data_IF_559486319692
#
_entry.id   IF_559486319692
#
_cell.length_a   1.000
_cell.length_b   1.000
_cell.length_c   1.000
_cell.angle_alpha   90.00
_cell.angle_beta   90.00
_cell.angle_gamma   90.00
#
_symmetry.space_group_name_H-M   'P 1'
#
loop_
_entity.id
_entity.type
_entity.pdbx_description
1 polymer ?
#
# COMPACT_ATOMS: atom_id res chain seq x y z
N UNK A 1 -13.29 -70.02 -0.98
CA UNK A 1 -12.32 -69.46 -1.44
C UNK A 1 -12.52 -67.69 -1.28
N UNK A 2 -11.64 -67.33 -0.67
CA UNK A 2 -11.91 -65.89 -0.51
C UNK A 2 -10.54 -65.10 0.14
N UNK A 3 -9.80 -64.57 -0.66
CA UNK A 3 -8.87 -63.44 -0.52
C UNK A 3 -8.85 -62.28 -0.71
N UNK A 4 -9.19 -61.61 0.70
CA UNK A 4 -8.93 -60.41 1.34
C UNK A 4 -8.68 -59.48 0.08
N UNK A 5 -9.75 -58.23 0.19
CA UNK A 5 -9.20 -56.84 -0.66
C UNK A 5 -8.32 -56.46 1.27
N UNK A 6 -7.27 -56.05 0.70
CA UNK A 6 -6.50 -55.38 1.92
C UNK A 6 -5.26 -54.50 1.20
N UNK A 7 -5.59 -53.35 0.74
CA UNK A 7 -4.33 -52.79 -0.64
C UNK A 7 -4.33 -51.45 -0.64
N UNK A 8 -5.49 -51.04 -0.25
CA UNK A 8 -5.41 -49.33 -0.98
C UNK A 8 -5.15 -48.69 0.11
N UNK A 9 -5.81 -48.87 1.35
CA UNK A 9 -5.80 -47.84 2.79
C UNK A 9 -3.87 -47.25 3.14
N UNK A 10 -3.39 -48.35 2.69
CA UNK A 10 -1.13 -47.52 2.97
C UNK A 10 -1.23 -47.08 1.75
N UNK A 11 -1.64 -47.04 0.55
CA UNK A 11 -1.44 -46.13 -0.40
C UNK A 11 -1.86 -45.04 -0.29
N UNK A 12 -3.06 -44.73 -0.15
CA UNK A 12 -3.58 -43.21 0.07
C UNK A 12 -3.14 -42.89 1.89
N UNK A 13 -3.15 -43.44 2.18
CA UNK A 13 -2.21 -43.15 3.57
C UNK A 13 -0.77 -42.08 3.40
N UNK A 14 -0.24 -42.79 2.73
CA UNK A 14 1.70 -42.81 1.83
C UNK A 14 1.44 -41.40 1.22
N UNK A 15 0.20 -41.41 0.16
CA UNK A 15 0.13 -40.13 -0.67
C UNK A 15 0.24 -39.01 0.25
N UNK A 16 -1.21 -39.06 1.24
CA UNK A 16 -1.53 -38.16 1.92
C UNK A 16 -0.59 -37.38 2.71
N UNK A 17 0.51 -38.22 2.92
CA UNK A 17 1.69 -38.11 3.77
C UNK A 17 2.79 -37.25 3.03
N UNK A 18 2.81 -37.61 1.72
CA UNK A 18 3.48 -36.96 1.19
C UNK A 18 3.51 -35.79 0.52
N UNK A 19 2.35 -35.41 0.25
CA UNK A 19 1.24 -34.15 -0.36
C UNK A 19 1.24 -33.02 1.12
N UNK A 20 1.29 -33.98 2.25
CA UNK A 20 1.59 -32.72 3.40
C UNK A 20 2.64 -32.54 3.74
N UNK A 21 4.42 -33.05 3.75
CA UNK A 21 5.26 -32.89 3.86
C UNK A 21 5.78 -31.88 2.38
N UNK A 22 5.11 -32.13 1.46
CA UNK A 22 5.47 -30.83 -0.09
C UNK A 22 5.02 -29.90 0.54
N UNK A 23 3.53 -29.85 0.72
CA UNK A 23 3.04 -28.32 1.82
C UNK A 23 3.92 -27.98 2.39
N UNK A 24 4.15 -28.63 3.60
CA UNK A 24 4.81 -27.69 4.70
C UNK A 24 6.20 -27.50 4.34
N UNK A 25 6.68 -28.09 3.22
CA UNK A 25 8.37 -27.53 2.63
C UNK A 25 8.09 -26.32 1.54
N UNK A 26 6.72 -26.61 1.06
CA UNK A 26 6.56 -25.10 0.20
C UNK A 26 6.20 -23.91 0.89
N UNK A 27 5.76 -24.29 2.40
CA UNK A 27 5.52 -23.36 3.58
C UNK A 27 6.46 -22.34 3.81
N UNK A 28 7.88 -22.94 3.90
CA UNK A 28 8.74 -22.97 4.50
C UNK A 28 9.71 -21.87 3.24
N UNK A 29 9.91 -21.99 2.19
CA UNK A 29 10.24 -21.63 0.79
C UNK A 29 9.75 -19.90 0.60
N UNK A 30 8.33 -19.83 1.48
CA UNK A 30 7.68 -18.43 1.12
C UNK A 30 8.55 -17.42 1.95
N UNK A 31 9.24 -16.33 0.97
CA UNK A 31 9.81 -14.98 1.45
C UNK A 31 9.37 -14.68 2.19
N UNK A 32 10.03 -13.88 3.35
CA UNK A 32 9.36 -13.30 5.05
C UNK A 32 8.48 -12.59 4.41
N UNK A 33 7.78 -11.64 5.38
CA UNK A 33 7.19 -10.17 5.10
C UNK A 33 7.85 -9.66 5.41
N UNK A 34 8.12 -8.43 4.35
CA UNK A 34 9.34 -7.15 5.35
C UNK A 34 8.92 -5.89 5.29
N UNK A 35 8.98 -5.09 6.51
CA UNK A 35 8.33 -3.75 6.49
C UNK A 35 8.87 -2.89 5.99
N UNK A 36 7.92 -2.53 5.13
CA UNK A 36 7.82 -1.06 4.69
C UNK A 36 8.42 0.45 4.63
N UNK A 37 8.91 0.94 5.01
CA UNK A 37 8.82 2.08 5.69
C UNK A 37 9.61 3.45 4.82
N UNK A 38 8.71 4.32 3.54
CA UNK A 38 9.28 4.92 2.68
C UNK A 38 8.82 6.35 3.14
N UNK A 39 10.03 6.98 3.09
CA UNK A 39 9.80 8.76 3.41
C UNK A 39 9.96 9.61 2.40
N UNK A 40 9.26 10.73 2.30
CA UNK A 40 9.78 11.66 1.48
C UNK A 40 10.87 12.47 1.74
N UNK A 41 11.78 13.13 1.00
CA UNK A 41 13.20 14.27 1.45
C UNK A 41 12.68 14.95 2.23
N UNK A 42 11.58 15.84 2.49
CA UNK A 42 10.49 16.76 2.89
C UNK A 42 10.29 16.34 4.17
N UNK A 43 10.03 14.77 4.34
CA UNK A 43 9.53 14.42 5.81
C UNK A 43 8.08 14.44 5.94
N UNK A 44 7.47 15.06 4.84
CA UNK A 44 5.68 15.42 4.38
C UNK A 44 4.90 14.10 4.16
N UNK A 45 5.57 13.39 3.16
CA UNK A 45 5.04 12.06 3.24
C UNK A 45 5.35 10.89 3.63
N UNK A 46 4.94 9.64 4.01
CA UNK A 46 5.29 8.46 4.45
C UNK A 46 4.55 7.36 3.71
N UNK A 47 5.16 6.66 3.48
CA UNK A 47 4.47 5.31 3.06
C UNK A 47 4.78 4.23 3.80
N UNK A 48 3.57 3.37 4.70
CA UNK A 48 4.22 2.13 5.72
C UNK A 48 3.37 1.10 4.69
N UNK A 49 3.38 -0.06 4.51
CA UNK A 49 3.13 -1.08 4.33
C UNK A 49 4.46 -2.53 4.74
N UNK A 50 3.82 -3.61 3.69
CA UNK A 50 4.55 -5.05 3.89
C UNK A 50 4.72 -5.69 2.39
N UNK A 51 5.55 -5.87 2.54
CA UNK A 51 6.28 -6.55 1.10
C UNK A 51 6.48 -7.77 1.19
N UNK A 52 5.97 -8.59 0.16
CA UNK A 52 6.34 -10.01 0.31
C UNK A 52 7.60 -10.39 -0.70
N UNK A 53 8.27 -9.58 -1.11
CA UNK A 53 9.01 -10.07 -2.45
C UNK A 53 10.14 -8.56 -2.37
N UNK A 54 11.00 -8.94 -3.10
CA UNK A 54 12.03 -7.77 -2.94
C UNK A 54 11.35 -6.36 -4.26
N UNK A 55 10.03 -5.68 -2.89
CA UNK A 55 9.81 -4.66 -4.21
C UNK A 55 10.53 -3.16 -3.18
N UNK A 56 10.76 -2.11 -3.60
CA UNK A 56 10.94 -0.79 -2.75
C UNK A 56 10.12 -0.48 -3.29
N UNK A 57 9.65 0.54 -2.46
CA UNK A 57 8.74 2.23 -2.27
C UNK A 57 9.66 2.93 -2.28
N UNK A 58 9.41 3.91 -3.56
CA UNK A 58 10.20 5.38 -3.82
C UNK A 58 9.65 6.35 -3.71
N UNK A 59 9.49 7.37 -3.07
CA UNK A 59 8.94 8.29 -3.47
C UNK A 59 9.79 9.91 -3.66
N UNK A 60 9.24 10.03 -4.79
CA UNK A 60 9.97 11.54 -5.76
C UNK A 60 8.74 12.63 -5.39
N UNK A 61 9.31 13.84 -4.92
CA UNK A 61 8.49 15.30 -4.36
C UNK A 61 8.50 15.60 -6.17
N UNK A 62 7.65 16.06 -7.14
CA UNK A 62 7.19 16.81 -8.26
C UNK A 62 7.20 18.65 -8.16
N UNK A 63 8.15 19.07 -8.76
CA UNK A 63 7.78 20.43 -9.07
C UNK A 63 7.34 21.14 -10.16
N UNK A 64 6.98 21.74 -10.22
CA UNK A 64 5.79 23.09 -11.18
C UNK A 64 4.63 21.99 -11.56
N UNK A 65 3.91 21.35 -10.36
CA UNK A 65 2.70 21.24 -10.55
C UNK A 65 1.72 21.65 -9.82
N UNK A 66 2.09 22.74 -9.27
CA UNK A 66 1.07 23.27 -8.23
C UNK A 66 0.06 23.66 -8.60
N UNK A 67 -0.43 23.42 -9.81
CA UNK A 67 -2.18 24.21 -10.07
C UNK A 67 -2.46 22.82 -10.61
N UNK A 68 -2.15 21.70 -10.24
CA UNK A 68 -2.92 20.47 -11.15
C UNK A 68 -3.95 19.74 -9.96
N UNK A 69 -3.80 20.40 -8.49
CA UNK A 69 -4.90 20.07 -7.45
C UNK A 69 -5.81 21.15 -7.10
N UNK A 70 -7.27 21.03 -7.22
CA UNK A 70 -7.58 22.64 -6.62
C UNK A 70 -7.17 22.65 -5.08
N UNK A 71 -6.90 24.02 -4.85
CA UNK A 71 -6.23 24.73 -3.60
C UNK A 71 -5.51 23.68 -2.82
N UNK A 72 -4.09 22.99 -3.81
CA UNK A 72 -3.77 22.52 -3.10
C UNK A 72 -2.52 22.99 -2.11
N UNK A 73 -2.05 22.09 -0.95
CA UNK A 73 -2.06 22.17 0.13
C UNK A 73 -0.67 21.68 0.18
N UNK A 74 0.09 20.58 -0.39
CA UNK A 74 1.39 20.01 -0.05
C UNK A 74 2.11 19.98 -1.95
N UNK A 75 3.72 20.16 -1.70
CA UNK A 75 3.87 19.54 -2.94
C UNK A 75 3.06 18.12 -3.79
N UNK A 76 3.06 17.51 -4.65
CA UNK A 76 2.27 16.55 -5.37
C UNK A 76 3.75 15.71 -5.23
N UNK A 77 3.70 14.52 -5.31
CA UNK A 77 4.65 13.20 -4.72
C UNK A 77 3.93 12.19 -5.66
N UNK A 78 4.66 11.56 -6.32
CA UNK A 78 4.70 10.13 -7.02
C UNK A 78 5.91 9.40 -6.61
N UNK A 79 4.97 8.21 -6.30
CA UNK A 79 4.80 6.85 -5.01
C UNK A 79 5.02 5.76 -6.26
N UNK A 80 6.05 4.91 -6.21
CA UNK A 80 6.78 4.05 -6.95
C UNK A 80 6.95 2.69 -6.56
N UNK A 81 6.47 1.56 -6.56
CA UNK A 81 6.51 0.52 -6.12
C UNK A 81 7.77 -0.35 -7.59
N UNK A 82 8.68 0.06 -6.86
CA UNK A 82 9.74 -0.53 -7.89
C UNK A 82 10.01 -2.12 -7.67
N UNK A 83 10.21 -3.40 -8.63
CA UNK A 83 10.74 -4.34 -8.85
C UNK A 83 9.15 -5.44 -8.83
N UNK A 84 9.37 -6.27 -8.71
CA UNK A 84 8.90 -7.39 -8.81
C UNK A 84 7.20 -7.99 -7.36
N UNK A 85 7.31 -6.70 -6.84
CA UNK A 85 6.10 -7.43 -5.34
C UNK A 85 5.38 -6.30 -5.22
N UNK A 86 4.28 -6.74 -4.39
CA UNK A 86 3.12 -5.94 -4.06
C UNK A 86 3.09 -5.71 -2.80
N UNK A 87 2.70 -4.42 -2.43
CA UNK A 87 2.75 -3.54 -1.17
C UNK A 87 1.06 -3.97 -0.46
N UNK A 88 1.18 -4.86 0.58
CA UNK A 88 0.18 -5.39 1.08
C UNK A 88 -0.01 -4.38 2.32
N UNK A 89 -1.52 -4.19 2.67
CA UNK A 89 -2.28 -2.78 3.78
C UNK A 89 -1.04 -1.86 4.02
N UNK A 90 -1.05 -1.24 2.76
CA UNK A 90 0.18 0.07 2.58
C UNK A 90 -1.03 1.20 3.19
N UNK A 91 -0.58 2.48 3.86
CA UNK A 91 -1.07 3.58 4.36
C UNK A 91 -0.08 4.53 3.42
N UNK A 92 -1.09 5.76 2.81
CA UNK A 92 -0.38 7.36 3.28
C UNK A 92 0.16 7.75 4.24
N UNK A 93 0.72 7.98 5.23
CA UNK A 93 0.52 8.93 6.08
C UNK A 93 1.43 10.73 5.77
N UNK A 94 0.35 11.49 5.28
CA UNK A 94 0.97 12.64 5.49
C UNK A 94 0.71 13.53 6.70
N UNK A 95 2.21 13.83 7.01
CA UNK A 95 2.49 14.85 8.32
C UNK A 95 2.50 16.30 7.85
N UNK A 96 1.49 17.08 8.29
CA UNK A 96 1.75 18.56 8.14
C UNK A 96 1.70 19.48 9.85
N UNK A 97 3.08 20.47 9.66
CA UNK A 97 3.08 21.54 11.01
C UNK A 97 1.80 22.40 10.24
N UNK A 98 1.48 22.32 11.62
CA UNK A 98 0.30 23.09 12.19
C UNK A 98 -0.58 23.85 10.62
N UNK A 99 -1.76 23.47 10.22
CA UNK A 99 -3.09 24.05 9.71
C UNK A 99 -3.10 25.76 10.11
N UNK A 100 -2.28 26.67 8.97
CA UNK A 100 -2.63 27.84 9.12
C UNK A 100 -3.65 27.92 9.14
N UNK A 101 -4.41 28.93 9.55
CA UNK A 101 -5.63 29.10 10.27
C UNK A 101 -6.79 29.50 9.71
N UNK A 102 -6.87 29.28 7.92
CA UNK A 102 -7.63 29.50 6.86
C UNK A 102 -8.07 28.63 6.63
N UNK A 103 -7.72 26.71 6.79
CA UNK A 103 -8.40 25.72 6.30
C UNK A 103 -8.98 24.90 7.52
N UNK A 104 -10.40 24.74 7.80
CA UNK A 104 -10.67 23.59 8.63
C UNK A 104 -10.31 23.00 8.09
N UNK A 105 -9.36 21.70 9.14
CA UNK A 105 -8.67 20.77 9.22
C UNK A 105 -9.82 19.68 8.65
N UNK A 106 -11.10 19.41 8.75
CA UNK A 106 -12.06 18.26 8.26
C UNK A 106 -12.15 18.50 6.65
N UNK A 107 -11.70 19.86 6.19
CA UNK A 107 -11.58 20.29 4.66
C UNK A 107 -10.52 19.51 3.92
N UNK A 108 -9.67 19.07 4.65
CA UNK A 108 -8.34 18.47 4.06
C UNK A 108 -8.36 17.30 3.31
N UNK A 109 -8.44 17.17 2.40
CA UNK A 109 -8.47 15.20 1.74
C UNK A 109 -6.89 15.18 0.36
N UNK A 110 -6.89 13.75 0.61
CA UNK A 110 -5.57 13.33 -0.34
C UNK A 110 -6.13 13.41 -1.75
N UNK A 111 -5.59 13.94 -2.51
CA UNK A 111 -6.25 13.87 -4.11
C UNK A 111 -5.20 12.33 -4.82
N UNK A 112 -5.65 11.60 -5.35
CA UNK A 112 -4.66 11.03 -6.09
C UNK A 112 -5.19 10.99 -7.73
N UNK A 113 -4.14 10.91 -8.32
CA UNK A 113 -4.20 11.28 -9.99
C UNK A 113 -4.86 9.79 -10.54
N UNK A 114 -6.05 10.18 -10.96
CA UNK A 114 -6.71 8.85 -11.76
C UNK A 114 -6.23 9.21 -13.24
N UNK A 115 -5.35 8.04 -13.81
CA UNK A 115 -4.77 7.77 -15.16
C UNK A 115 -5.82 7.58 -16.26
N UNK A 116 -7.23 7.09 -15.86
CA UNK A 116 -8.22 6.69 -16.72
C UNK A 116 -8.83 7.77 -17.61
N UNK A 117 -9.14 9.00 -15.64
CA UNK A 117 -9.84 9.59 -16.50
C UNK A 117 -9.28 11.08 -16.66
N UNK A 118 -7.58 10.74 -16.07
CA UNK A 118 -6.93 11.65 -16.14
C UNK A 118 -7.60 12.82 -15.95
N UNK A 119 -7.81 12.76 -14.12
CA UNK A 119 -8.41 13.57 -13.12
C UNK A 119 -7.97 13.34 -11.90
N UNK A 120 -7.54 15.03 -10.76
CA UNK A 120 -7.31 14.10 -9.39
C UNK A 120 -8.88 14.10 -9.23
N UNK A 121 -8.55 12.64 -8.16
CA UNK A 121 -9.99 12.18 -7.40
C UNK A 121 -9.72 12.28 -5.94
N UNK A 122 -10.16 12.61 -4.92
CA UNK A 122 -10.35 13.08 -3.59
C UNK A 122 -10.33 11.37 -3.03
N UNK A 123 -9.76 10.91 -2.39
CA UNK A 123 -9.70 9.66 -1.62
C UNK A 123 -10.04 9.56 -0.44
N UNK A 124 -10.94 8.56 -0.34
CA UNK A 124 -11.19 8.50 1.89
C UNK A 124 -9.92 8.45 2.29
N UNK A 125 -10.39 9.77 3.63
CA UNK A 125 -9.03 10.05 4.48
C UNK A 125 -9.59 9.93 5.73
N UNK A 126 -8.72 9.16 6.85
CA UNK A 126 -8.97 9.54 8.00
C UNK A 126 -7.97 10.40 8.85
N UNK A 127 -8.63 11.11 10.00
CA UNK A 127 -7.31 12.72 10.33
C UNK A 127 -7.45 12.20 11.62
N UNK A 128 -6.10 12.31 12.05
CA UNK A 128 -5.29 11.73 13.60
C UNK A 128 -5.28 13.06 14.12
N UNK A 129 -5.84 13.86 14.76
CA UNK A 129 -5.72 14.96 15.76
C UNK A 129 -4.82 15.01 16.61
N UNK A 130 -4.31 13.58 17.20
CA UNK A 130 -3.44 13.54 17.86
C UNK A 130 -2.17 13.82 17.57
N UNK A 131 -2.24 13.16 16.39
CA UNK A 131 -0.47 12.76 15.98
C UNK A 131 -0.56 14.31 14.30
N UNK A 132 -1.01 14.84 14.29
CA UNK A 132 -1.41 15.75 13.66
C UNK A 132 -1.02 15.50 11.59
N UNK A 133 -1.80 13.91 11.53
CA UNK A 133 -1.71 13.46 10.21
C UNK A 133 -2.98 12.54 9.96
N UNK A 134 -2.58 12.88 8.45
CA UNK A 134 -3.84 12.58 7.07
C UNK A 134 -3.30 11.04 6.81
N UNK A 135 -4.36 10.09 7.05
CA UNK A 135 -3.94 8.62 6.63
C UNK A 135 -5.09 8.21 5.73
N UNK A 136 -4.54 7.26 4.32
CA UNK A 136 -5.78 6.70 3.46
C UNK A 136 -4.37 5.52 3.11
N UNK A 137 -5.77 4.48 3.18
CA UNK A 137 -5.33 2.59 2.62
C UNK A 137 -4.60 3.24 1.22
N UNK A 138 -3.70 2.74 0.80
CA UNK A 138 -3.10 2.08 -0.79
C UNK A 138 -3.17 1.46 -1.03
N UNK A 139 -3.81 1.06 -2.34
CA UNK A 139 -3.44 0.12 -3.03
C UNK A 139 -2.72 0.15 -4.04
N UNK A 140 -1.13 -0.19 -4.37
CA UNK A 140 -0.18 0.37 -4.92
C UNK A 140 -0.05 -0.70 -5.89
N UNK A 141 -0.29 -0.51 -7.89
CA UNK A 141 0.35 -1.46 -8.29
C UNK A 141 1.22 -0.29 -9.33
N UNK A 142 2.46 -0.23 -9.26
CA UNK A 142 3.19 0.49 -10.53
C UNK A 142 3.05 2.03 -9.32
N UNK A 143 3.07 2.66 -9.92
CA UNK A 143 3.06 4.04 -10.24
C UNK A 143 2.12 5.07 -9.87
N UNK A 144 2.00 6.08 -8.76
CA UNK A 144 0.64 6.66 -8.39
C UNK A 144 1.06 8.15 -8.16
N UNK A 145 0.44 8.95 -8.26
CA UNK A 145 0.46 10.87 -7.95
C UNK A 145 -0.75 10.86 -6.86
N UNK A 146 -0.13 11.93 -5.88
CA UNK A 146 -0.63 11.83 -4.94
C UNK A 146 -0.28 13.03 -4.26
N UNK A 147 -1.23 13.99 -3.56
CA UNK A 147 -1.04 15.09 -3.10
C UNK A 147 -2.12 16.03 -2.22
N UNK A 148 -2.15 16.69 -1.22
CA UNK A 148 -2.76 17.03 -0.12
C UNK A 148 -3.06 18.37 -0.83
N UNK A 149 -4.99 18.65 -1.05
CA UNK A 149 -5.70 19.79 -1.12
C UNK A 149 -6.82 20.41 -0.13
N UNK A 150 -7.94 21.15 -0.31
CA UNK A 150 -8.70 21.40 0.11
C UNK A 150 -9.87 21.18 -0.14
N UNK A 151 -11.24 20.26 0.23
CA UNK A 151 -12.64 19.36 -0.45
C UNK A 151 -12.85 20.78 -0.81
N UNK A 152 -13.09 20.85 -2.41
CA UNK A 152 -13.80 21.85 -3.45
C UNK A 152 -15.46 21.07 -3.20
N UNK A 153 -16.21 21.58 -2.46
CA UNK A 153 -17.70 21.40 -1.74
C UNK A 153 -18.31 21.70 -3.22
#
# INVERSE_FOLDING_TARGET
>A
MGTSKKKDSSFSIAIVVVIVLIASALLILRPSPEQVVAVSQDNVLRVEGVTRSTGTVLIERLDGVETTIPSLLSPVYEVTLSGIGTLEQAEFLFSFSEFSARASLQEVVIYQFNRETLSWEAIPTFFDLGAQMLTSELDLSGSILVGLGERVL
#
